data_IF_753814427080
#
_entry.id   IF_753814427080
#
_cell.length_a   1.000
_cell.length_b   1.000
_cell.length_c   1.000
_cell.angle_alpha   90.00
_cell.angle_beta   90.00
_cell.angle_gamma   90.00
#
_symmetry.space_group_name_H-M   'P 1'
#
loop_
_entity.id
_entity.type
_entity.pdbx_description
1 polymer ?
#
# COMPACT_ATOMS: atom_id res chain seq x y z
N UNK A 1 -20.87 8.90 -68.21
CA UNK A 1 -20.61 9.45 -68.65
C UNK A 1 -18.93 10.05 -68.62
N UNK A 2 -18.33 9.95 -69.26
CA UNK A 2 -16.82 10.41 -69.59
C UNK A 2 -16.65 11.76 -69.69
N UNK A 3 -16.93 12.61 -68.81
CA UNK A 3 -16.70 14.11 -68.52
C UNK A 3 -15.05 14.46 -69.04
N UNK A 4 -14.58 15.06 -69.86
CA UNK A 4 -12.94 15.84 -70.29
C UNK A 4 -13.02 17.22 -70.08
N UNK A 5 -12.27 17.38 -69.58
CA UNK A 5 -12.35 18.93 -69.25
C UNK A 5 -11.36 19.74 -70.25
N UNK A 6 -12.28 20.25 -71.54
CA UNK A 6 -11.41 21.04 -72.60
C UNK A 6 -11.45 22.26 -72.55
N UNK A 7 -10.62 22.87 -73.27
CA UNK A 7 -10.34 24.43 -73.56
C UNK A 7 -11.95 24.97 -74.30
N UNK A 8 -12.19 24.03 -74.65
CA UNK A 8 -13.42 24.38 -75.94
C UNK A 8 -14.82 24.56 -74.91
N UNK A 9 -14.31 24.13 -73.41
CA UNK A 9 -15.77 23.86 -72.58
C UNK A 9 -16.67 24.96 -72.66
N UNK A 10 -18.27 25.50 -72.48
CA UNK A 10 -19.01 26.35 -72.87
C UNK A 10 -19.64 26.22 -71.65
N UNK A 11 -20.25 27.03 -70.92
CA UNK A 11 -21.30 27.10 -69.61
C UNK A 11 -22.81 26.09 -70.30
N UNK A 12 -22.51 26.22 -71.47
CA UNK A 12 -24.16 25.62 -72.00
C UNK A 12 -23.93 24.18 -71.41
N UNK A 13 -22.67 23.55 -71.92
CA UNK A 13 -22.17 22.22 -71.59
C UNK A 13 -22.28 21.87 -70.56
N UNK A 14 -21.90 22.62 -69.61
CA UNK A 14 -22.11 21.86 -68.36
C UNK A 14 -23.16 22.26 -67.78
N UNK A 15 -24.06 22.77 -67.98
CA UNK A 15 -25.41 22.90 -67.87
C UNK A 15 -26.12 21.98 -68.46
N UNK A 16 -26.19 21.63 -69.56
CA UNK A 16 -26.60 20.57 -70.44
C UNK A 16 -26.34 18.88 -69.77
N UNK A 17 -25.29 18.95 -68.50
CA UNK A 17 -24.78 17.88 -68.06
C UNK A 17 -26.19 18.02 -66.95
N UNK A 18 -26.54 18.83 -66.67
CA UNK A 18 -27.77 18.15 -65.37
C UNK A 18 -27.35 17.97 -64.22
N UNK A 19 -25.88 17.97 -63.94
CA UNK A 19 -25.43 17.95 -62.55
C UNK A 19 -25.96 18.11 -61.24
N UNK A 20 -26.84 19.49 -61.26
CA UNK A 20 -28.18 19.30 -59.80
C UNK A 20 -28.71 18.31 -59.42
N UNK A 21 -28.82 16.71 -60.30
CA UNK A 21 -29.64 15.82 -60.11
C UNK A 21 -28.64 14.71 -59.51
N UNK A 22 -27.35 14.84 -59.18
CA UNK A 22 -26.49 14.39 -58.88
C UNK A 22 -25.30 14.96 -58.03
N UNK A 23 -26.06 16.00 -57.03
CA UNK A 23 -25.95 17.26 -56.54
C UNK A 23 -25.46 16.21 -54.29
N UNK A 24 -26.33 15.20 -54.72
CA UNK A 24 -26.45 14.64 -53.51
C UNK A 24 -25.18 12.98 -53.38
N UNK A 25 -25.18 12.68 -54.29
CA UNK A 25 -24.36 11.50 -54.58
C UNK A 25 -22.64 12.34 -54.69
N UNK A 26 -22.42 13.37 -54.86
CA UNK A 26 -21.43 13.91 -55.47
C UNK A 26 -21.23 14.36 -53.92
N UNK A 27 -22.02 15.16 -53.00
CA UNK A 27 -21.93 15.50 -51.51
C UNK A 27 -21.38 14.31 -50.70
N UNK A 28 -21.96 13.48 -50.35
CA UNK A 28 -21.85 12.26 -49.96
C UNK A 28 -20.26 11.55 -50.85
N UNK A 29 -20.08 11.47 -51.75
CA UNK A 29 -19.13 11.28 -52.44
C UNK A 29 -17.46 12.14 -51.80
N UNK A 30 -17.79 13.39 -51.87
CA UNK A 30 -17.26 14.59 -51.47
C UNK A 30 -16.64 14.43 -49.94
N UNK A 31 -18.06 14.06 -48.87
CA UNK A 31 -18.08 13.81 -47.54
C UNK A 31 -17.16 12.23 -47.25
N UNK A 32 -17.13 11.06 -47.92
CA UNK A 32 -16.58 9.74 -47.41
C UNK A 32 -14.82 10.23 -48.07
N UNK A 33 -14.73 11.06 -48.65
CA UNK A 33 -13.21 11.43 -49.67
C UNK A 33 -12.67 12.37 -48.63
N UNK A 34 -13.09 13.64 -48.44
CA UNK A 34 -12.83 13.93 -46.86
C UNK A 34 -12.54 13.23 -45.77
N UNK A 35 -13.25 11.99 -45.09
CA UNK A 35 -13.45 11.90 -44.07
C UNK A 35 -12.10 10.44 -43.97
N UNK A 36 -12.33 9.87 -44.91
CA UNK A 36 -11.00 8.82 -45.53
C UNK A 36 -9.73 9.58 -45.55
N UNK A 37 -9.69 10.75 -46.24
CA UNK A 37 -8.24 11.65 -45.90
C UNK A 37 -7.87 12.08 -44.92
N UNK A 38 -8.99 11.88 -43.52
CA UNK A 38 -8.65 12.32 -42.18
C UNK A 38 -7.78 11.49 -42.09
N UNK A 39 -8.87 10.02 -42.08
CA UNK A 39 -8.41 9.05 -41.22
C UNK A 39 -6.69 8.48 -42.13
N UNK A 40 -6.38 8.66 -43.17
CA UNK A 40 -5.54 8.37 -43.62
C UNK A 40 -3.78 8.92 -42.87
N UNK A 41 -4.41 10.49 -42.66
CA UNK A 41 -3.31 11.83 -42.15
C UNK A 41 -3.36 11.14 -40.58
N UNK A 42 -4.76 10.78 -39.89
CA UNK A 42 -4.37 10.44 -38.49
C UNK A 42 -3.53 9.16 -38.26
N UNK A 43 -3.55 7.63 -39.57
CA UNK A 43 -3.22 6.97 -39.06
C UNK A 43 -1.78 7.18 -39.59
N UNK A 44 -1.38 8.19 -40.57
CA UNK A 44 0.11 8.44 -40.82
C UNK A 44 0.98 8.90 -39.62
N UNK A 45 0.03 10.23 -38.85
CA UNK A 45 0.59 10.70 -37.88
C UNK A 45 0.68 9.14 -36.51
N UNK A 46 0.10 8.62 -36.27
CA UNK A 46 0.03 7.71 -35.18
C UNK A 46 1.11 6.86 -35.71
N UNK A 47 1.69 6.28 -36.77
CA UNK A 47 2.41 5.60 -37.34
C UNK A 47 4.16 6.14 -37.01
N UNK A 48 4.19 7.63 -37.19
CA UNK A 48 5.41 8.60 -36.64
C UNK A 48 5.36 8.73 -35.30
N UNK A 49 4.56 9.01 -35.05
CA UNK A 49 4.26 9.29 -32.87
C UNK A 49 4.79 8.17 -32.65
N UNK A 50 4.09 7.07 -32.56
CA UNK A 50 5.00 5.68 -32.13
C UNK A 50 6.19 5.09 -32.20
N UNK A 51 6.15 5.26 -33.19
CA UNK A 51 7.68 4.67 -33.89
C UNK A 51 9.10 5.16 -32.76
N UNK A 52 9.11 6.21 -32.07
CA UNK A 52 10.04 6.44 -31.76
C UNK A 52 9.62 6.36 -30.07
N UNK A 53 8.20 6.71 -29.44
CA UNK A 53 8.12 6.48 -28.18
C UNK A 53 8.75 5.74 -27.02
N UNK A 54 9.48 5.85 -26.12
CA UNK A 54 10.25 4.61 -25.31
C UNK A 54 9.51 5.17 -23.59
N UNK A 55 9.71 4.12 -23.33
CA UNK A 55 9.72 4.09 -21.71
C UNK A 55 10.80 4.74 -21.05
N UNK A 56 10.51 5.53 -19.50
CA UNK A 56 11.20 6.05 -18.93
C UNK A 56 11.73 4.83 -17.96
N UNK A 57 13.26 4.86 -17.29
CA UNK A 57 13.49 3.70 -16.76
C UNK A 57 13.76 4.30 -15.96
N UNK A 58 14.06 3.95 -14.39
CA UNK A 58 13.90 4.15 -12.91
C UNK A 58 15.16 3.04 -12.62
N UNK A 59 16.03 3.36 -11.92
CA UNK A 59 16.23 2.29 -11.02
C UNK A 59 16.07 1.90 -9.93
N UNK A 60 15.93 0.49 -9.68
CA UNK A 60 14.91 0.19 -8.46
C UNK A 60 16.40 0.14 -7.18
N UNK A 61 15.94 0.88 -6.32
CA UNK A 61 16.58 1.07 -4.78
C UNK A 61 17.66 -0.16 -4.83
N UNK A 62 18.71 -0.47 -4.63
CA UNK A 62 19.50 -1.56 -4.03
C UNK A 62 20.38 -2.71 -5.04
N UNK A 63 19.75 -2.49 -6.51
CA UNK A 63 19.98 -3.38 -7.33
C UNK A 63 20.34 -2.65 -8.69
N UNK A 64 20.75 -3.61 -9.75
CA UNK A 64 20.98 -2.88 -10.79
C UNK A 64 19.95 -3.44 -12.13
N UNK A 65 19.07 -3.55 -11.21
CA UNK A 65 17.05 -3.71 -12.01
C UNK A 65 16.75 -2.62 -12.45
N UNK A 66 16.89 -2.04 -13.95
CA UNK A 66 15.46 -1.16 -14.47
C UNK A 66 14.32 -1.31 -14.42
N UNK A 67 13.85 -0.56 -13.82
CA UNK A 67 12.12 -0.63 -13.68
C UNK A 67 11.57 0.75 -14.83
N UNK A 68 10.47 0.56 -15.42
CA UNK A 68 9.78 0.93 -16.47
C UNK A 68 8.10 1.75 -16.26
N UNK A 69 8.15 2.87 -17.11
CA UNK A 69 6.73 3.40 -17.46
C UNK A 69 6.92 4.31 -18.37
N UNK A 70 5.54 4.52 -19.07
CA UNK A 70 5.22 5.76 -19.81
C UNK A 70 5.35 6.73 -18.58
N UNK A 71 6.10 8.18 -19.60
CA UNK A 71 5.61 9.58 -19.22
C UNK A 71 4.32 10.00 -18.94
N UNK A 72 4.14 10.51 -17.96
CA UNK A 72 2.52 11.44 -18.14
C UNK A 72 1.96 11.82 -19.63
N UNK A 73 2.26 12.37 -19.96
CA UNK A 73 3.09 12.60 -21.41
C UNK A 73 2.45 11.94 -22.38
N UNK A 74 3.43 10.60 -22.74
CA UNK A 74 2.49 9.61 -23.26
C UNK A 74 1.54 8.56 -23.22
N UNK A 75 1.33 8.74 -21.90
CA UNK A 75 0.04 8.32 -21.13
C UNK A 75 -1.13 9.11 -21.73
N UNK A 76 -1.01 10.46 -21.38
CA UNK A 76 -1.87 11.08 -22.08
C UNK A 76 -2.45 10.75 -23.48
N UNK A 77 -1.14 11.00 -24.57
CA UNK A 77 -1.19 10.85 -25.62
C UNK A 77 -1.85 9.48 -25.93
N UNK A 78 -1.72 8.27 -25.57
CA UNK A 78 -2.18 7.08 -25.40
C UNK A 78 -3.52 6.75 -25.76
N UNK A 79 -4.58 7.78 -24.46
CA UNK A 79 -5.75 7.76 -24.04
C UNK A 79 -6.08 8.14 -25.14
N UNK A 80 -5.51 9.63 -25.87
CA UNK A 80 -6.59 10.46 -26.99
C UNK A 80 -6.12 10.05 -28.12
N UNK A 81 -5.21 9.21 -28.52
CA UNK A 81 -4.97 8.15 -29.58
C UNK A 81 -5.90 7.20 -29.44
N UNK A 82 -6.02 6.51 -28.46
CA UNK A 82 -7.26 5.32 -28.37
C UNK A 82 -8.60 5.80 -28.92
N UNK A 83 -8.94 6.94 -28.58
CA UNK A 83 -10.09 7.59 -28.51
C UNK A 83 -10.35 8.16 -29.64
N UNK A 84 -9.18 8.38 -30.55
CA UNK A 84 -9.48 8.96 -32.30
C UNK A 84 -9.60 7.55 -32.82
N UNK A 85 -8.61 6.49 -32.85
CA UNK A 85 -9.11 5.20 -33.23
C UNK A 85 -10.21 4.65 -33.05
N UNK A 86 -10.80 4.72 -32.04
CA UNK A 86 -12.10 4.03 -31.10
C UNK A 86 -13.34 4.79 -32.24
N UNK A 87 -12.76 5.93 -32.51
CA UNK A 87 -14.07 7.16 -33.18
C UNK A 87 -13.88 6.86 -34.81
N UNK A 88 -12.23 6.68 -35.69
CA UNK A 88 -11.98 5.97 -36.43
C UNK A 88 -12.99 4.92 -37.16
N UNK A 89 -13.00 3.78 -36.36
CA UNK A 89 -13.63 2.43 -36.08
C UNK A 89 -14.97 2.28 -35.72
N UNK A 90 -15.56 3.76 -35.53
CA UNK A 90 -17.19 3.78 -35.68
C UNK A 90 -17.89 4.78 -36.62
N UNK A 91 -16.70 4.99 -37.90
CA UNK A 91 -17.05 5.83 -38.79
C UNK A 91 -17.69 5.22 -40.16
N UNK A 92 -18.71 5.35 -40.35
CA UNK A 92 -19.34 4.85 -41.78
C UNK A 92 -18.61 4.40 -42.84
N UNK A 93 -17.22 5.37 -42.96
CA UNK A 93 -16.90 4.84 -43.83
C UNK A 93 -15.29 4.25 -43.82
N UNK A 94 -15.30 3.46 -42.89
CA UNK A 94 -14.19 3.03 -42.55
C UNK A 94 -13.57 1.73 -42.86
N UNK A 95 -14.61 1.02 -43.71
CA UNK A 95 -14.30 0.04 -44.40
C UNK A 95 -12.86 0.08 -45.39
N UNK A 96 -12.39 0.96 -45.75
CA UNK A 96 -11.20 1.17 -46.18
C UNK A 96 -9.84 0.82 -45.48
N UNK A 97 -9.74 1.10 -44.02
CA UNK A 97 -8.98 1.64 -43.28
C UNK A 97 -9.13 0.64 -42.15
N UNK A 98 -10.18 -0.25 -42.30
CA UNK A 98 -10.58 -1.17 -40.88
C UNK A 98 -9.50 -1.93 -40.45
N UNK A 99 -8.98 -2.69 -41.53
CA UNK A 99 -7.96 -3.48 -40.61
C UNK A 99 -6.05 -3.13 -39.79
N UNK A 100 -5.89 -1.55 -40.55
CA UNK A 100 -5.23 -0.59 -40.08
C UNK A 100 -5.93 -0.22 -38.65
N UNK A 101 -6.69 0.39 -38.31
CA UNK A 101 -7.32 0.85 -37.61
C UNK A 101 -7.78 -0.68 -36.39
N UNK A 102 -8.41 -1.44 -36.85
CA UNK A 102 -8.10 -2.63 -35.47
C UNK A 102 -6.86 -2.62 -35.16
N UNK A 103 -5.74 -2.82 -36.02
CA UNK A 103 -4.23 -3.13 -35.55
C UNK A 103 -3.67 -2.22 -34.58
N UNK A 104 -3.98 -1.13 -34.82
CA UNK A 104 -4.07 0.48 -34.59
C UNK A 104 -4.48 0.30 -32.44
N UNK A 105 -5.90 -0.18 -32.87
CA UNK A 105 -7.25 -0.56 -31.62
C UNK A 105 -6.39 -1.60 -30.52
N UNK A 106 -5.49 -2.38 -31.25
CA UNK A 106 -5.11 -3.27 -30.94
C UNK A 106 -3.80 -3.31 -29.96
N UNK A 107 -3.09 -2.36 -31.05
CA UNK A 107 -1.33 -1.84 -30.39
C UNK A 107 -1.73 -1.06 -29.40
N UNK A 108 -2.39 -0.05 -29.69
CA UNK A 108 -2.85 1.32 -28.22
C UNK A 108 -3.48 0.39 -27.25
N UNK A 109 -4.23 -0.66 -27.19
CA UNK A 109 -4.53 -1.49 -25.81
C UNK A 109 -3.14 -2.22 -25.47
N UNK A 110 -2.69 -3.29 -25.87
CA UNK A 110 -1.28 -3.55 -25.65
C UNK A 110 -0.97 -2.77 -24.66
N UNK A 111 -0.23 -1.23 -24.87
CA UNK A 111 0.61 -0.73 -24.37
C UNK A 111 -0.02 0.08 -23.16
N UNK A 112 -1.50 0.28 -23.19
CA UNK A 112 -1.87 -0.07 -21.65
C UNK A 112 -2.07 -0.69 -20.94
N UNK A 113 -2.24 -1.81 -21.43
CA UNK A 113 -2.85 -2.73 -20.25
C UNK A 113 -1.01 -3.36 -19.70
N UNK A 114 -0.42 -3.20 -20.66
CA UNK A 114 1.10 -4.16 -20.24
C UNK A 114 1.51 -2.85 -19.28
N UNK A 115 1.18 -1.39 -19.45
CA UNK A 115 1.92 -0.38 -19.10
C UNK A 115 1.39 -0.47 -17.20
N UNK A 116 0.16 -0.86 -17.16
CA UNK A 116 -0.66 -0.87 -16.09
C UNK A 116 -0.31 -1.78 -15.25
N UNK A 117 -0.18 -3.34 -15.90
CA UNK A 117 0.27 -4.52 -15.09
C UNK A 117 1.68 -4.21 -15.15
N UNK A 118 2.55 -3.77 -15.48
CA UNK A 118 4.04 -3.45 -15.54
C UNK A 118 4.37 -2.49 -13.83
N UNK A 119 3.35 -1.53 -13.63
CA UNK A 119 3.13 -0.89 -13.05
C UNK A 119 2.84 -1.48 -11.40
N UNK A 120 1.57 -2.53 -11.49
CA UNK A 120 1.39 -3.14 -10.59
C UNK A 120 2.77 -4.32 -10.28
N UNK A 121 3.13 -5.37 -10.88
CA UNK A 121 4.12 -6.32 -10.49
C UNK A 121 5.16 -5.56 -10.38
N UNK A 122 5.98 -4.30 -10.98
CA UNK A 122 6.82 -3.84 -10.27
C UNK A 122 7.10 -3.18 -8.64
N UNK A 123 5.72 -2.82 -8.39
CA UNK A 123 4.98 -2.00 -7.13
C UNK A 123 5.16 -3.75 -6.04
N UNK A 124 3.93 -4.47 -6.63
CA UNK A 124 4.13 -5.59 -5.57
C UNK A 124 5.73 -6.53 -5.28
N UNK A 125 6.29 -6.84 -6.82
CA UNK A 125 7.76 -7.45 -6.54
C UNK A 125 8.76 -6.56 -5.54
N UNK A 126 8.39 -5.06 -5.69
CA UNK A 126 9.23 -4.59 -5.03
C UNK A 126 9.39 -4.48 -3.62
N UNK A 127 8.22 -4.65 -3.17
CA UNK A 127 7.54 -4.57 -1.57
C UNK A 127 7.86 -5.78 -1.21
N UNK A 128 7.76 -6.93 -2.04
CA UNK A 128 7.89 -8.53 -1.64
C UNK A 128 9.36 -8.87 -1.29
N UNK A 129 10.36 -8.50 -2.20
CA UNK A 129 11.74 -8.87 -2.76
C UNK A 129 12.22 -8.56 -0.97
N UNK A 130 12.24 -7.60 -0.55
CA UNK A 130 12.65 -7.03 0.54
C UNK A 130 12.45 -8.27 1.91
N UNK A 131 11.01 -8.63 1.75
CA UNK A 131 10.49 -9.38 2.55
C UNK A 131 10.66 -11.42 2.35
N UNK A 132 10.89 -11.83 0.83
CA UNK A 132 11.04 -13.03 0.72
C UNK A 132 12.18 -13.51 0.30
N UNK A 133 13.26 -12.28 0.00
CA UNK A 133 14.91 -12.59 -0.15
C UNK A 133 15.95 -12.09 1.10
N UNK A 134 15.12 -11.15 1.52
CA UNK A 134 16.15 -10.69 3.42
C UNK A 134 15.91 -11.14 4.34
N UNK A 135 14.46 -11.36 4.72
CA UNK A 135 14.02 -11.52 5.86
C UNK A 135 13.97 -13.09 6.65
N UNK A 136 14.97 -13.43 6.77
CA UNK A 136 14.93 -15.17 6.93
C UNK A 136 13.72 -15.76 8.15
N UNK A 137 13.11 -14.75 8.75
CA UNK A 137 11.97 -14.98 9.39
C UNK A 137 10.67 -15.25 8.84
N UNK A 138 10.68 -14.59 7.29
CA UNK A 138 9.59 -14.86 6.54
C UNK A 138 10.04 -16.09 6.23
N UNK A 139 11.02 -16.45 5.80
CA UNK A 139 11.44 -17.93 4.56
C UNK A 139 10.85 -18.74 5.88
N UNK A 140 11.60 -18.74 6.80
CA UNK A 140 10.97 -19.75 8.04
C UNK A 140 9.33 -20.41 8.10
N UNK A 141 8.37 -19.21 7.86
CA UNK A 141 7.09 -19.37 8.47
C UNK A 141 6.89 -19.76 6.90
N UNK A 142 6.87 -19.11 5.87
CA UNK A 142 6.44 -19.50 4.47
C UNK A 142 7.66 -20.23 3.65
N UNK A 143 7.73 -21.30 3.49
CA UNK A 143 8.86 -21.76 3.11
C UNK A 143 8.51 -21.95 1.20
N UNK A 144 6.93 -22.45 1.16
CA UNK A 144 6.28 -21.89 -0.37
C UNK A 144 6.72 -21.31 -0.90
N UNK A 145 5.89 -20.11 -0.17
CA UNK A 145 6.15 -18.49 -1.26
C UNK A 145 7.34 -18.48 -1.14
N UNK A 146 8.38 -18.50 -0.35
CA UNK A 146 9.34 -17.94 -0.77
C UNK A 146 10.53 -18.93 -1.86
N UNK A 147 10.10 -20.05 -1.65
CA UNK A 147 11.04 -20.33 -3.22
C UNK A 147 9.91 -20.03 -4.47
N UNK A 148 8.54 -20.08 -4.24
CA UNK A 148 8.02 -19.78 -5.34
C UNK A 148 8.64 -18.30 -6.05
N UNK A 149 8.61 -17.34 -5.09
CA UNK A 149 9.10 -15.73 -5.32
C UNK A 149 10.38 -15.76 -5.44
N UNK A 150 11.50 -16.58 -5.51
CA UNK A 150 12.69 -16.50 -5.91
C UNK A 150 12.55 -17.07 -7.55
N UNK A 151 11.37 -18.14 -8.01
CA UNK A 151 10.95 -17.76 -9.76
C UNK A 151 10.71 -16.45 -9.99
N UNK A 152 9.67 -16.05 -9.59
CA UNK A 152 9.06 -14.58 -9.81
C UNK A 152 9.94 -13.84 -9.91
N UNK A 153 11.00 -13.60 -9.05
CA UNK A 153 11.83 -12.61 -8.93
C UNK A 153 12.46 -12.94 -10.13
N UNK A 154 13.28 -13.61 -10.64
CA UNK A 154 14.23 -14.22 -12.36
C UNK A 154 13.44 -14.09 -13.41
N UNK A 155 12.03 -13.88 -13.16
CA UNK A 155 11.10 -13.87 -14.39
C UNK A 155 11.09 -12.40 -14.44
N UNK A 156 10.70 -11.84 -13.55
CA UNK A 156 10.79 -9.92 -13.39
C UNK A 156 11.52 -9.68 -13.58
N UNK A 157 13.10 -10.09 -13.54
CA UNK A 157 14.46 -9.62 -13.51
C UNK A 157 14.42 -9.67 -15.35
N UNK A 158 13.85 -10.75 -15.59
CA UNK A 158 14.41 -10.85 -16.94
C UNK A 158 13.13 -10.07 -18.27
N UNK A 159 11.77 -10.23 -17.71
CA UNK A 159 10.55 -8.97 -18.00
C UNK A 159 11.73 -7.95 -17.88
N UNK A 160 11.88 -7.30 -17.35
CA UNK A 160 12.71 -5.84 -17.15
C UNK A 160 14.00 -5.57 -17.97
N UNK A 161 14.46 -6.49 -17.85
CA UNK A 161 15.67 -6.36 -18.99
C UNK A 161 15.93 -6.42 -20.41
N UNK A 162 14.73 -7.45 -21.22
CA UNK A 162 14.44 -7.49 -22.23
C UNK A 162 13.28 -5.86 -22.53
N UNK A 163 12.78 -4.68 -21.54
CA UNK A 163 12.32 -3.77 -21.65
C UNK A 163 13.11 -2.91 -22.09
N UNK A 164 14.48 -2.69 -20.56
CA UNK A 164 15.37 -2.28 -21.26
C UNK A 164 16.31 -2.13 -22.46
N UNK A 165 16.50 -3.23 -22.79
CA UNK A 165 16.78 -3.47 -24.40
C UNK A 165 16.48 -3.49 -25.56
N UNK A 166 15.49 -3.72 -25.57
CA UNK A 166 14.03 -2.58 -26.25
C UNK A 166 13.37 -0.96 -26.64
N UNK A 167 13.57 -0.86 -25.39
CA UNK A 167 12.90 0.48 -24.92
C UNK A 167 11.95 1.06 -25.26
N UNK A 168 11.07 1.03 -26.89
CA UNK A 168 10.29 1.51 -27.90
C UNK A 168 8.89 0.40 -27.77
N UNK A 169 8.33 1.82 -26.68
CA UNK A 169 6.84 0.64 -26.17
C UNK A 169 6.07 -0.08 -27.35
N UNK A 170 5.67 0.37 -28.35
CA UNK A 170 5.19 -0.12 -29.53
C UNK A 170 5.83 -1.48 -29.96
N UNK A 171 7.23 -1.37 -30.01
CA UNK A 171 7.91 -2.94 -30.39
C UNK A 171 7.47 -3.51 -29.01
N UNK A 172 8.23 -3.12 -27.92
CA UNK A 172 7.83 -4.51 -26.83
C UNK A 172 6.35 -4.63 -26.39
N UNK A 173 5.39 -3.87 -26.17
CA UNK A 173 4.42 -4.24 -25.86
C UNK A 173 3.23 -5.37 -27.26
N UNK A 174 3.47 -5.20 -28.14
CA UNK A 174 3.18 -6.37 -29.75
C UNK A 174 3.37 -7.31 -29.70
N UNK A 175 4.77 -7.72 -28.48
CA UNK A 175 5.13 -9.25 -28.31
C UNK A 175 3.92 -10.11 -27.48
N UNK A 176 3.42 -11.16 -28.33
CA UNK A 176 2.45 -11.70 -27.60
C UNK A 176 2.95 -12.46 -26.44
N UNK A 177 4.19 -12.70 -26.02
CA UNK A 177 4.49 -13.50 -24.73
C UNK A 177 4.82 -12.34 -23.76
N UNK A 178 4.63 -10.82 -23.58
CA UNK A 178 4.71 -9.95 -22.49
C UNK A 178 3.42 -10.00 -21.72
N UNK A 179 2.84 -10.11 -22.48
CA UNK A 179 1.22 -9.93 -21.88
C UNK A 179 1.22 -10.96 -20.79
N UNK A 180 1.36 -12.07 -21.29
CA UNK A 180 1.19 -13.57 -20.63
C UNK A 180 2.29 -13.63 -19.34
N UNK A 181 3.21 -13.17 -19.89
CA UNK A 181 4.79 -13.02 -18.72
C UNK A 181 4.24 -12.15 -17.55
N UNK A 182 3.62 -10.94 -17.98
CA UNK A 182 3.48 -10.12 -16.79
C UNK A 182 1.78 -10.81 -16.35
N UNK A 183 0.79 -11.23 -16.99
CA UNK A 183 -0.75 -11.49 -16.03
C UNK A 183 0.25 -12.63 -15.15
N UNK A 184 1.04 -13.67 -15.71
CA UNK A 184 1.49 -14.84 -14.52
C UNK A 184 2.26 -14.67 -13.93
N UNK A 185 2.92 -13.52 -13.54
CA UNK A 185 3.64 -13.40 -12.64
C UNK A 185 2.97 -12.39 -11.57
N UNK A 186 2.13 -11.34 -12.18
CA UNK A 186 0.83 -10.80 -10.68
C UNK A 186 0.04 -11.97 -10.37
N UNK A 187 -0.33 -13.07 -11.37
CA UNK A 187 -1.00 -14.11 -10.15
C UNK A 187 -0.18 -14.57 -8.98
N UNK A 188 1.44 -15.21 -9.45
CA UNK A 188 2.15 -15.37 -8.60
C UNK A 188 2.33 -14.60 -7.25
N UNK A 189 2.47 -13.66 -7.81
CA UNK A 189 2.67 -12.29 -6.37
C UNK A 189 1.70 -12.37 -5.80
N UNK A 190 0.73 -12.27 -6.39
CA UNK A 190 -0.70 -12.69 -5.86
C UNK A 190 -0.75 -13.02 -4.56
N UNK A 191 -0.38 -14.38 -4.93
CA UNK A 191 -0.57 -15.79 -4.66
C UNK A 191 0.48 -15.76 -2.88
N UNK A 192 1.56 -15.11 -3.48
CA UNK A 192 2.61 -14.21 -1.86
C UNK A 192 1.97 -13.44 -1.24
N UNK A 193 1.40 -12.12 -1.61
CA UNK A 193 0.80 -11.34 -0.79
C UNK A 193 0.05 -11.95 0.29
N UNK A 194 -1.17 -12.95 -0.93
CA UNK A 194 -2.01 -13.29 -0.19
C UNK A 194 -1.75 -14.16 1.12
N UNK A 195 -0.49 -15.22 1.14
CA UNK A 195 -0.07 -15.89 2.28
C UNK A 195 0.81 -15.02 3.20
N UNK A 196 1.45 -13.69 2.86
CA UNK A 196 1.76 -12.79 3.51
C UNK A 196 0.86 -12.35 4.85
N UNK A 197 -0.33 -11.86 4.03
CA UNK A 197 -1.40 -11.31 4.64
C UNK A 197 -1.77 -12.62 5.83
N UNK A 198 -2.21 -13.37 5.43
CA UNK A 198 -3.09 -14.44 5.90
C UNK A 198 -1.72 -14.83 7.40
N UNK A 199 -0.54 -14.88 7.37
CA UNK A 199 0.45 -14.72 8.17
C UNK A 199 0.37 -13.89 9.28
N UNK A 200 0.54 -12.52 8.76
CA UNK A 200 0.12 -11.46 9.54
C UNK A 200 -0.93 -11.45 10.50
N UNK A 201 -2.28 -12.03 9.57
CA UNK A 201 -3.14 -11.99 10.39
C UNK A 201 -3.42 -13.09 11.33
N UNK A 202 -2.20 -13.86 11.26
CA UNK A 202 -2.32 -14.69 12.29
C UNK A 202 -1.27 -14.42 13.44
N UNK A 203 -1.06 -13.77 13.23
CA UNK A 203 0.36 -12.72 14.09
C UNK A 203 -0.58 -11.65 14.88
N UNK A 204 -1.41 -11.02 14.61
CA UNK A 204 -2.26 -10.44 15.37
C UNK A 204 -3.87 -10.87 15.63
N UNK A 205 -4.23 -11.85 15.44
CA UNK A 205 -4.22 -12.51 16.19
C UNK A 205 -4.38 -13.24 17.49
N UNK A 206 -2.87 -13.83 17.60
CA UNK A 206 -2.55 -14.22 18.43
C UNK A 206 -1.80 -13.22 19.60
N UNK A 207 -1.78 -11.93 19.26
CA UNK A 207 -1.09 -10.58 19.91
C UNK A 207 -2.49 -9.27 19.33
N UNK A 208 -3.30 -9.01 19.81
CA UNK A 208 -4.41 -8.48 19.07
C UNK A 208 -3.70 -6.77 18.75
N UNK A 209 -3.19 -6.64 20.01
CA UNK A 209 -2.38 -5.68 20.31
C UNK A 209 -1.90 -5.10 18.64
N UNK A 210 -1.35 -5.92 18.04
CA UNK A 210 -0.70 -6.06 16.93
C UNK A 210 -1.46 -5.24 15.04
N UNK A 211 -3.14 -5.55 15.51
CA UNK A 211 -3.87 -4.26 14.97
C UNK A 211 -3.83 -2.68 14.88
N UNK A 212 -3.62 -2.26 15.95
CA UNK A 212 -3.09 -1.00 15.92
C UNK A 212 -1.91 -0.37 15.16
N UNK A 213 -0.65 -1.67 14.68
CA UNK A 213 0.60 -1.46 13.93
C UNK A 213 0.62 -1.16 12.78
N UNK A 214 0.71 -0.24 12.06
CA UNK A 214 0.79 -0.33 10.40
C UNK A 214 1.93 -1.75 9.81
N UNK A 215 0.86 -1.85 8.93
CA UNK A 215 1.44 -3.41 7.82
C UNK A 215 3.07 -3.37 8.11
N UNK A 216 3.80 -1.90 7.31
CA UNK A 216 5.39 -2.24 7.55
C UNK A 216 5.94 -2.44 8.66
N UNK A 217 5.57 -1.62 9.56
CA UNK A 217 5.85 -1.54 10.93
C UNK A 217 5.73 -3.37 12.13
N UNK A 218 4.82 -3.80 11.81
CA UNK A 218 4.59 -5.12 11.70
C UNK A 218 5.62 -6.12 11.09
N UNK A 219 5.90 -6.04 9.85
CA UNK A 219 7.11 -6.71 9.09
C UNK A 219 8.02 -6.89 9.84
N UNK A 220 8.41 -4.43 10.28
CA UNK A 220 9.74 -4.92 10.81
C UNK A 220 9.73 -5.55 11.71
N UNK A 221 8.92 -5.72 13.52
CA UNK A 221 8.93 -6.01 14.72
C UNK A 221 9.36 -8.01 14.11
N UNK A 222 8.28 -8.60 13.06
CA UNK A 222 8.00 -9.72 12.62
C UNK A 222 9.67 -10.47 12.39
N UNK A 223 10.08 -9.38 11.72
CA UNK A 223 11.98 -9.66 11.05
C UNK A 223 12.76 -9.47 11.98
N UNK A 224 12.74 -8.93 12.84
CA UNK A 224 13.04 -8.46 14.53
C UNK A 224 13.10 -8.96 15.69
N UNK A 225 12.07 -9.54 15.49
CA UNK A 225 11.88 -10.73 16.39
C UNK A 225 12.59 -11.46 17.50
N UNK A 226 13.89 -11.45 16.97
CA UNK A 226 14.72 -12.35 17.77
C UNK A 226 15.85 -11.22 17.83
N UNK A 227 15.63 -10.11 18.25
CA UNK A 227 16.51 -8.66 18.46
C UNK A 227 15.53 -7.29 19.25
N UNK A 228 15.20 -7.94 20.43
CA UNK A 228 13.68 -7.29 21.59
C UNK A 228 14.73 -5.46 21.20
N UNK A 229 15.86 -5.31 21.46
CA UNK A 229 16.45 -4.33 21.49
C UNK A 229 16.01 -3.63 20.17
N UNK A 230 15.79 -4.30 18.54
CA UNK A 230 15.48 -3.03 17.97
C UNK A 230 13.83 -3.04 17.41
N UNK A 231 13.10 -3.61 18.59
CA UNK A 231 11.86 -3.82 18.51
C UNK A 231 11.50 -2.31 19.16
N UNK A 232 11.94 -1.52 20.06
CA UNK A 232 12.08 -1.01 21.09
C UNK A 232 11.49 0.55 20.45
N UNK A 233 11.26 0.77 19.41
CA UNK A 233 10.99 1.71 18.42
C UNK A 233 9.52 2.13 18.25
N UNK A 234 9.50 0.49 17.93
CA UNK A 234 7.22 -0.10 17.93
C UNK A 234 7.02 0.05 18.94
N UNK A 235 7.82 0.54 20.55
CA UNK A 235 6.67 0.50 21.66
C UNK A 235 5.77 1.34 21.76
N UNK A 236 5.79 2.79 21.38
CA UNK A 236 4.84 3.80 21.07
C UNK A 236 3.67 3.66 20.34
N UNK A 237 3.73 2.68 19.18
CA UNK A 237 2.97 2.39 18.36
C UNK A 237 2.08 0.89 19.01
N UNK A 238 2.57 -0.19 19.93
CA UNK A 238 1.66 -1.30 20.73
C UNK A 238 1.47 -0.67 21.80
N UNK A 239 1.74 0.15 22.56
CA UNK A 239 1.10 0.83 23.78
C UNK A 239 1.19 2.64 23.87
N UNK A 240 0.19 2.81 24.00
CA UNK A 240 -0.32 4.16 23.83
C UNK A 240 1.02 4.53 24.66
N UNK A 241 1.06 4.32 26.11
CA UNK A 241 1.64 5.60 27.31
C UNK A 241 2.77 5.01 27.37
N UNK A 242 4.03 3.88 27.00
CA UNK A 242 5.41 3.37 27.05
C UNK A 242 6.30 3.52 25.59
N UNK A 243 7.20 4.43 26.06
CA UNK A 243 8.09 4.71 25.29
C UNK A 243 8.87 3.15 24.96
N UNK A 244 9.36 3.17 25.65
CA UNK A 244 10.28 1.50 25.77
C UNK A 244 10.32 0.57 26.94
N UNK A 245 10.56 -0.48 27.12
CA UNK A 245 11.29 -1.37 27.78
C UNK A 245 12.84 -0.96 28.62
N UNK A 246 12.68 -0.70 30.26
CA UNK A 246 13.89 -1.15 30.41
C UNK A 246 14.89 -2.48 30.26
N UNK A 247 15.57 -2.57 29.47
CA UNK A 247 16.51 -4.04 29.18
C UNK A 247 17.72 -4.00 29.56
N UNK A 248 17.88 -5.12 30.08
CA UNK A 248 19.23 -5.44 30.73
C UNK A 248 19.47 -6.58 30.09
N UNK A 249 20.89 -6.76 29.54
CA UNK A 249 21.41 -7.82 28.60
C UNK A 249 22.09 -8.91 29.42
N UNK A 250 21.60 -9.86 29.33
CA UNK A 250 22.36 -11.04 30.17
C UNK A 250 22.06 -11.97 29.09
N UNK A 251 23.37 -12.48 28.66
CA UNK A 251 23.28 -13.51 27.72
C UNK A 251 22.38 -13.74 26.36
N UNK A 252 21.75 -14.73 25.64
CA UNK A 252 21.38 -14.71 24.40
C UNK A 252 20.00 -13.63 24.14
N UNK A 253 19.72 -13.38 25.37
CA UNK A 253 18.25 -12.68 25.00
C UNK A 253 18.44 -11.75 26.34
N UNK A 254 18.06 -10.49 26.34
CA UNK A 254 17.50 -9.44 27.45
C UNK A 254 16.35 -9.94 27.88
N UNK A 255 16.73 -9.10 29.64
CA UNK A 255 15.37 -9.35 30.44
C UNK A 255 14.99 -7.68 30.44
N UNK A 256 13.65 -7.66 30.44
CA UNK A 256 12.89 -6.43 30.57
C UNK A 256 12.77 -6.36 31.90
N UNK A 257 13.36 -5.35 32.75
CA UNK A 257 13.33 -4.86 34.11
C UNK A 257 12.39 -3.74 34.72
N UNK A 258 11.47 -3.46 33.84
CA UNK A 258 10.65 -2.41 33.78
C UNK A 258 10.42 -1.39 32.12
N UNK A 259 9.30 -0.59 32.88
CA UNK A 259 8.54 0.14 31.61
C UNK A 259 8.85 1.67 32.12
N UNK A 260 9.55 2.57 30.67
CA UNK A 260 9.17 4.12 30.80
C UNK A 260 8.27 4.54 30.10
N UNK A 261 7.26 5.47 30.64
CA UNK A 261 6.20 6.22 29.82
C UNK A 261 7.05 7.16 28.91
N UNK A 262 6.32 7.47 27.85
CA UNK A 262 6.18 8.65 27.25
C UNK A 262 6.09 10.39 27.24
N UNK A 263 5.64 10.18 28.21
CA UNK A 263 5.15 11.79 28.63
C UNK A 263 5.53 12.02 30.67
N UNK A 264 6.66 12.36 30.64
CA UNK A 264 7.54 12.45 31.58
C UNK A 264 8.86 11.47 31.74
N UNK A 265 8.68 11.55 33.19
CA UNK A 265 10.45 10.85 33.71
C UNK A 265 9.97 9.78 33.94
N UNK A 266 8.46 9.00 34.28
CA UNK A 266 7.72 8.18 35.17
C UNK A 266 9.11 6.69 34.47
N UNK A 267 9.18 5.65 35.27
CA UNK A 267 9.40 4.43 35.51
C UNK A 267 9.13 3.38 36.55
N UNK A 268 8.36 2.46 36.00
CA UNK A 268 7.70 1.74 36.64
C UNK A 268 8.49 0.01 36.67
N UNK A 269 9.05 -0.24 37.90
CA UNK A 269 9.84 -1.67 37.91
C UNK A 269 8.73 -2.69 37.67
N UNK A 270 9.23 -3.85 36.83
CA UNK A 270 8.50 -5.19 36.85
C UNK A 270 8.88 -5.92 38.36
N UNK A 271 7.57 -6.20 39.23
CA UNK A 271 7.78 -7.16 40.52
C UNK A 271 8.82 -8.36 40.31
N UNK A 272 8.78 -8.73 38.88
CA UNK A 272 9.97 -9.92 38.34
C UNK A 272 10.43 -9.74 37.30
N UNK A 273 11.56 -9.70 37.05
CA UNK A 273 12.09 -9.75 35.62
C UNK A 273 11.92 -10.66 34.96
N UNK A 274 11.36 -9.96 33.56
CA UNK A 274 10.87 -11.12 32.76
C UNK A 274 12.06 -11.11 31.48
N UNK A 275 11.99 -12.07 31.03
CA UNK A 275 13.51 -12.76 30.31
C UNK A 275 12.20 -12.42 28.49
N UNK A 276 12.82 -11.88 27.85
CA UNK A 276 11.92 -12.24 26.37
C UNK A 276 12.67 -13.04 25.45
N UNK A 277 11.53 -14.29 25.85
CA UNK A 277 11.94 -15.86 24.64
C UNK A 277 11.13 -16.42 24.02
N UNK A 278 11.16 -16.74 23.04
CA UNK A 278 10.15 -17.14 22.13
C UNK A 278 10.11 -16.40 20.92
N UNK A 279 8.79 -16.67 20.31
CA UNK A 279 8.42 -15.40 19.24
C UNK A 279 8.00 -14.19 19.82
N UNK A 280 7.90 -13.34 19.17
CA UNK A 280 7.71 -11.91 18.92
C UNK A 280 6.43 -11.41 20.05
N UNK A 281 5.19 -12.32 19.19
CA UNK A 281 4.06 -12.16 19.66
C UNK A 281 3.61 -12.50 21.21
N UNK A 282 4.19 -13.97 21.31
CA UNK A 282 4.56 -14.66 23.13
C UNK A 282 5.11 -13.89 24.16
N UNK A 283 6.23 -13.40 23.73
CA UNK A 283 6.62 -12.35 24.85
C UNK A 283 6.36 -11.09 25.04
N UNK A 284 5.52 -10.31 23.72
CA UNK A 284 5.00 -9.43 23.61
C UNK A 284 3.67 -9.45 24.69
N UNK A 285 3.15 -11.00 24.90
CA UNK A 285 1.88 -11.21 25.72
C UNK A 285 2.34 -11.64 27.02
N UNK A 286 3.53 -12.26 27.53
CA UNK A 286 4.16 -12.42 28.64
C UNK A 286 4.41 -10.61 29.37
N UNK A 287 4.82 -9.60 28.50
CA UNK A 287 4.87 -8.17 28.83
C UNK A 287 4.05 -7.71 29.86
N UNK A 288 2.46 -7.21 28.70
CA UNK A 288 1.65 -7.22 29.44
C UNK A 288 1.24 -7.80 30.63
N UNK A 289 1.46 -8.89 30.94
CA UNK A 289 1.21 -9.88 31.94
C UNK A 289 1.81 -9.53 33.06
N UNK A 290 3.31 -9.35 32.92
CA UNK A 290 4.02 -8.47 33.68
C UNK A 290 3.54 -7.12 34.29
N UNK A 291 3.14 -6.37 32.96
CA UNK A 291 2.53 -5.22 33.51
C UNK A 291 1.49 -5.23 34.32
N UNK A 292 0.65 -5.66 34.34
CA UNK A 292 -0.62 -6.21 35.36
C UNK A 292 -0.21 -6.69 36.63
N UNK A 293 0.93 -7.37 36.55
CA UNK A 293 0.67 -8.06 37.54
C UNK A 293 1.92 -6.73 38.79
N UNK A 294 2.49 -6.24 37.86
CA UNK A 294 3.21 -5.10 39.15
C UNK A 294 2.63 -4.16 39.33
N UNK A 295 1.71 -3.41 38.30
CA UNK A 295 0.54 -2.45 38.68
C UNK A 295 -0.23 -2.87 39.60
N UNK A 296 -0.69 -4.23 39.83
CA UNK A 296 -1.36 -4.73 40.74
C UNK A 296 -1.04 -4.70 42.36
N UNK A 297 0.07 -5.45 42.32
CA UNK A 297 0.66 -5.16 43.33
C UNK A 297 1.55 -3.95 43.68
N UNK A 298 1.78 -2.86 42.54
CA UNK A 298 1.99 -1.75 43.34
C UNK A 298 0.77 -1.03 44.02
N UNK A 299 -0.45 -1.12 43.09
CA UNK A 299 -1.98 -0.66 43.83
C UNK A 299 -2.00 -1.35 45.38
N UNK A 300 -1.45 -2.39 45.48
CA UNK A 300 -1.74 -3.47 47.06
C UNK A 300 -1.02 -2.54 47.34
N UNK A 301 0.31 -2.38 47.78
CA UNK A 301 1.15 -1.94 48.66
C UNK A 301 1.15 -0.04 48.66
N UNK A 302 0.67 0.26 47.82
CA UNK A 302 0.33 1.96 47.88
C UNK A 302 -0.82 1.98 48.47
N UNK A 303 -2.11 0.99 48.31
CA UNK A 303 -3.25 1.21 49.47
C UNK A 303 -2.93 1.18 50.75
N UNK A 304 -1.77 0.30 51.29
CA UNK A 304 -1.11 0.22 52.74
C UNK A 304 -0.04 1.71 52.81
N UNK A 305 0.79 2.01 51.91
CA UNK A 305 1.28 3.27 52.23
C UNK A 305 0.52 4.50 52.13
N UNK A 306 -0.91 4.36 52.17
CA UNK A 306 -1.23 5.83 52.09
C UNK A 306 -2.10 5.63 53.77
N UNK A 307 -1.92 4.74 54.48
CA UNK A 307 -2.44 4.69 56.10
C UNK A 307 -1.37 4.82 56.75
N UNK A 308 0.25 4.82 56.54
CA UNK A 308 0.86 4.77 57.22
C UNK A 308 1.94 6.32 57.03
N UNK A 309 1.31 7.40 56.01
CA UNK A 309 2.09 8.39 55.26
C UNK A 309 1.54 9.72 54.93
N UNK A 310 1.64 10.76 55.05
CA UNK A 310 0.71 11.68 54.48
C UNK A 310 0.64 11.35 52.90
N UNK A 311 -0.79 12.52 53.05
CA UNK A 311 -1.55 12.57 51.14
C UNK A 311 -0.12 12.86 50.55
N UNK A 312 0.30 13.97 50.44
CA UNK A 312 1.50 14.49 49.71
C UNK A 312 2.67 13.50 49.70
N UNK A 313 3.23 12.84 50.93
CA UNK A 313 4.09 12.45 50.96
C UNK A 313 4.20 10.96 49.94
N UNK A 314 2.43 10.44 49.86
CA UNK A 314 2.13 9.66 48.97
C UNK A 314 2.25 9.57 47.48
N UNK A 315 1.28 10.54 47.32
CA UNK A 315 1.40 11.34 45.87
C UNK A 315 2.85 11.08 45.11
N UNK A 316 4.13 11.59 45.96
CA UNK A 316 5.32 11.44 45.69
C UNK A 316 6.14 9.64 44.74
N UNK A 317 5.44 8.84 45.73
CA UNK A 317 5.73 7.42 45.68
C UNK A 317 5.57 6.70 44.78
N UNK A 318 4.46 6.82 44.05
CA UNK A 318 4.01 5.67 43.47
C UNK A 318 3.56 6.39 41.93
N UNK A 319 3.47 5.28 40.99
CA UNK A 319 3.21 5.75 39.33
C UNK A 319 1.57 6.28 39.27
N UNK A 320 1.83 7.21 38.87
CA UNK A 320 0.58 8.03 38.20
C UNK A 320 -0.84 7.35 38.01
N UNK A 321 -0.42 6.39 37.47
CA UNK A 321 -1.95 5.75 36.98
C UNK A 321 -2.52 4.83 38.44
N UNK A 322 -1.35 4.62 39.05
CA UNK A 322 -1.50 3.81 40.94
C UNK A 322 -2.25 4.48 41.57
N UNK A 323 -1.48 6.15 41.89
CA UNK A 323 -2.20 6.86 42.37
C UNK A 323 -3.32 7.27 42.34
N UNK A 324 -3.79 7.66 41.41
CA UNK A 324 -5.42 8.29 40.63
C UNK A 324 -5.64 6.75 40.89
N UNK A 325 -6.12 5.95 40.63
CA UNK A 325 -6.65 4.74 40.73
C UNK A 325 -7.17 4.33 42.67
N UNK A 326 -6.12 4.46 43.12
CA UNK A 326 -6.16 4.41 44.49
C UNK A 326 -6.91 5.44 45.17
N UNK A 327 -6.48 7.17 44.86
CA UNK A 327 -7.22 8.10 45.19
C UNK A 327 -9.03 8.20 44.92
N UNK A 328 -9.47 7.41 43.28
CA UNK A 328 -10.57 7.47 43.25
C UNK A 328 -11.34 6.63 44.32
N UNK A 329 -10.57 5.08 44.28
CA UNK A 329 -11.17 4.26 45.56
C UNK A 329 -11.50 4.78 46.93
N UNK A 330 -10.54 4.87 47.33
CA UNK A 330 -10.66 5.64 48.61
C UNK A 330 -11.55 6.76 48.50
N UNK A 331 -11.84 8.13 47.70
CA UNK A 331 -12.80 8.97 47.62
C UNK A 331 -14.44 8.23 47.37
N UNK A 332 -14.25 7.42 46.57
CA UNK A 332 -15.87 6.46 46.44
C UNK A 332 -16.37 5.76 48.01
N UNK A 333 -15.47 5.61 48.70
CA UNK A 333 -15.21 4.21 49.87
C UNK A 333 -16.20 5.59 51.12
N UNK A 334 -14.91 6.57 51.14
CA UNK A 334 -15.39 7.42 52.03
C UNK A 334 -16.69 7.99 51.90
N UNK A 335 -17.14 8.56 50.40
CA UNK A 335 -18.00 9.24 50.27
C UNK A 335 -19.49 8.11 50.09
N UNK A 336 -19.30 6.80 49.64
CA UNK A 336 -20.36 5.84 50.42
C UNK A 336 -20.38 5.84 51.68
N UNK A 337 -19.07 5.72 52.37
CA UNK A 337 -19.48 5.83 54.11
C UNK A 337 -20.41 7.10 54.43
N UNK A 338 -20.27 8.25 53.95
CA UNK A 338 -20.96 9.06 54.54
C UNK A 338 -22.00 9.07 53.75
N UNK A 339 -22.51 8.80 53.23
CA UNK A 339 -23.88 8.63 52.32
C UNK A 339 -24.56 7.45 53.51
N UNK A 340 -24.19 6.50 53.73
CA UNK A 340 -24.63 5.38 54.92
C UNK A 340 -24.87 6.06 56.04
N UNK A 341 -24.33 7.38 55.99
CA UNK A 341 -24.29 7.98 57.92
C UNK A 341 -25.12 9.35 58.22
N UNK A 342 -25.47 9.53 56.60
CA UNK A 342 -26.34 10.42 56.80
C UNK A 342 -27.82 10.37 57.30
N UNK A 343 -28.59 9.39 57.84
CA UNK A 343 -29.41 9.16 58.46
C UNK A 343 -29.41 9.50 59.68
N UNK A 344 -28.40 9.22 60.70
CA UNK A 344 -28.12 9.30 61.96
C UNK A 344 -27.18 10.97 62.10
N UNK A 345 -26.74 11.43 61.29
CA UNK A 345 -25.65 12.55 60.87
C UNK A 345 -25.64 13.55 59.91
N UNK A 346 -26.33 14.24 59.71
CA UNK A 346 -26.96 15.20 58.58
C UNK A 346 -25.83 16.10 57.68
N UNK A 347 -24.34 15.69 58.87
CA UNK A 347 -23.53 16.73 58.10
C UNK A 347 -22.71 15.70 57.94
N UNK A 348 -22.76 14.41 57.77
CA UNK A 348 -21.61 13.39 57.35
C UNK A 348 -21.18 13.77 55.94
N UNK A 349 -21.49 14.25 55.40
CA UNK A 349 -21.23 14.41 53.80
C UNK A 349 -19.81 15.74 53.75
N UNK A 350 -20.23 16.92 54.64
CA UNK A 350 -19.59 17.78 54.80
C UNK A 350 -18.25 17.58 55.56
N UNK A 351 -18.25 16.28 56.38
CA UNK A 351 -17.30 16.33 57.11
C UNK A 351 -16.19 15.26 56.25
N UNK A 352 -16.86 14.29 55.88
CA UNK A 352 -15.78 13.62 54.77
C UNK A 352 -15.54 14.15 54.02
N UNK A 353 -15.96 15.51 53.54
CA UNK A 353 -15.32 16.81 52.37
C UNK A 353 -14.06 17.37 52.52
N UNK A 354 -13.76 17.15 54.11
CA UNK A 354 -12.71 18.02 54.70
C UNK A 354 -11.33 17.11 54.72
N UNK A 355 -11.06 15.53 54.19
CA UNK A 355 -10.30 14.72 54.23
C UNK A 355 -10.12 14.38 52.60
#
# INVERSE_FOLDING_TARGET
VQFVVDAKLTLRDIYNLNLNKYAEDVEETTDQAKQEAKMEKTLNKLNETWKDIKFQFDMHKGSDVQMFKLSEENFEMLEENQQQVSAMLSNRFVAFFEVECTKWNTSLANISEINNLAGEVQRSWSFLENLFIHSEEVKKELPKQAELFVGVDKEVKRILADAYVKQIALIYCDQVWVNKAFTKVQEQLTVCEKALQEFMDSKRTAFPRFYFVAQADLLDILSNGNAPAKIQQHMPKIFQAIENLELKEEGVRPFAMGMHTNVGTEYVVFTNPLKLMGKVETYMQDVIDSMRSSLKQIAGDSLVRLGQMTKEQWLQNDPAQTTLLINILTWTRDVEGAFSKIKGNPLAMKDAHVH
#
